data_IF_602157164930
#
_entry.id   IF_602157164930
#
_cell.length_a   1.000
_cell.length_b   1.000
_cell.length_c   1.000
_cell.angle_alpha   90.00
_cell.angle_beta   90.00
_cell.angle_gamma   90.00
#
_symmetry.space_group_name_H-M   'P 1'
#
loop_
_entity.id
_entity.type
_entity.pdbx_description
1 polymer ?
#
# COMPACT_ATOMS: atom_id res chain seq x y z
N UNK A 1 17.86 -6.58 4.79
CA UNK A 1 16.96 -7.28 4.58
C UNK A 1 16.01 -7.29 3.24
N UNK A 2 16.08 -7.78 2.21
CA UNK A 2 14.62 -7.42 1.20
C UNK A 2 13.78 -7.08 1.54
N UNK A 3 12.56 -7.04 1.45
CA UNK A 3 11.42 -6.60 1.59
C UNK A 3 10.52 -6.37 0.59
N UNK A 4 9.64 -7.40 -0.15
CA UNK A 4 8.91 -7.04 -1.03
C UNK A 4 7.25 -7.27 -1.02
N UNK A 5 6.65 -6.43 -1.41
CA UNK A 5 5.45 -6.65 -1.12
C UNK A 5 4.48 -5.85 -2.60
N UNK A 6 3.33 -7.28 -2.70
CA UNK A 6 2.50 -6.85 -4.20
C UNK A 6 1.61 -5.43 -4.11
N UNK A 7 1.77 -4.58 -4.74
CA UNK A 7 0.74 -3.41 -4.31
C UNK A 7 0.01 -3.27 -5.55
N UNK A 8 -0.86 -2.52 -5.59
CA UNK A 8 -1.76 -2.09 -6.73
C UNK A 8 -2.02 -0.61 -7.11
N UNK A 9 -2.20 0.13 -7.82
CA UNK A 9 -2.17 1.47 -8.32
C UNK A 9 -4.27 1.79 -7.65
N UNK A 10 -3.31 3.04 -6.92
CA UNK A 10 -5.00 3.50 -6.25
C UNK A 10 -6.30 3.28 -7.50
N UNK A 11 -6.91 2.77 -7.79
CA UNK A 11 -8.38 3.34 -8.61
C UNK A 11 -8.61 5.03 -8.44
N UNK A 12 -8.69 5.77 -9.45
CA UNK A 12 -8.65 7.22 -9.44
C UNK A 12 -10.32 7.29 -8.89
N UNK A 13 -10.62 8.55 -7.73
CA UNK A 13 -11.76 8.48 -7.56
C UNK A 13 -12.44 7.51 -6.23
N UNK A 14 -11.07 6.50 -5.88
CA UNK A 14 -12.06 5.50 -4.98
C UNK A 14 -11.92 6.04 -3.35
N UNK A 15 -12.90 5.65 -2.75
CA UNK A 15 -13.13 6.28 -1.11
C UNK A 15 -12.26 5.67 -0.32
N UNK A 16 -11.58 6.18 0.35
CA UNK A 16 -10.39 5.20 1.35
C UNK A 16 -11.63 5.10 2.25
N UNK A 17 -12.57 4.98 2.75
CA UNK A 17 -13.25 3.88 3.53
C UNK A 17 -13.64 2.93 2.78
N UNK A 18 -14.66 3.13 1.37
CA UNK A 18 -14.80 1.83 0.58
C UNK A 18 -13.28 0.41 0.61
N UNK A 19 -12.26 1.16 -0.01
CA UNK A 19 -10.95 0.65 0.20
C UNK A 19 -10.65 -0.34 1.40
N UNK A 20 -10.82 0.21 2.63
CA UNK A 20 -10.56 -0.37 4.05
C UNK A 20 -11.66 -1.18 4.18
N UNK A 21 -13.12 -1.44 3.35
CA UNK A 21 -13.79 -2.21 3.68
C UNK A 21 -13.81 -3.37 3.01
N UNK A 22 -12.90 -3.29 1.81
CA UNK A 22 -12.59 -4.51 0.93
C UNK A 22 -11.09 -5.69 1.52
N UNK A 23 -10.58 -4.63 2.12
CA UNK A 23 -9.40 -4.93 3.05
C UNK A 23 -8.02 -4.45 1.83
N UNK A 24 -8.22 -3.59 2.20
CA UNK A 24 -7.32 -2.65 1.36
C UNK A 24 -6.80 -1.02 1.56
N UNK A 25 -5.67 -1.31 1.42
CA UNK A 25 -5.37 0.17 2.63
C UNK A 25 -4.59 0.82 1.60
N UNK A 26 -5.37 2.23 1.53
CA UNK A 26 -4.69 3.14 0.62
C UNK A 26 -3.43 4.14 1.11
N UNK A 27 -2.11 3.56 0.56
CA UNK A 27 -1.02 3.88 0.31
C UNK A 27 -0.22 5.02 -0.72
N UNK A 28 0.79 5.75 -0.47
CA UNK A 28 1.62 6.20 -0.97
C UNK A 28 3.13 5.95 -1.14
N UNK A 29 3.44 5.40 -2.10
CA UNK A 29 4.85 5.34 -2.33
C UNK A 29 5.50 6.75 -2.44
N UNK A 30 6.69 7.39 -1.88
CA UNK A 30 7.26 8.39 -2.08
C UNK A 30 9.02 8.51 -2.14
N UNK A 31 9.66 9.06 -2.37
CA UNK A 31 10.78 8.74 -2.27
C UNK A 31 12.19 9.81 -3.39
N UNK A 32 12.89 9.94 -2.62
CA UNK A 32 13.74 10.89 -3.67
C UNK A 32 14.35 10.31 -4.88
N UNK A 33 14.15 9.15 -5.31
CA UNK A 33 14.25 8.54 -6.50
C UNK A 33 13.04 8.03 -7.48
N UNK A 34 11.82 8.71 -6.62
CA UNK A 34 10.70 8.40 -7.18
C UNK A 34 9.85 10.14 -7.52
N UNK A 35 9.98 10.02 -9.19
CA UNK A 35 9.60 11.92 -9.66
C UNK A 35 8.37 12.25 -8.91
N UNK A 36 7.42 11.42 -8.60
CA UNK A 36 6.04 11.54 -8.23
C UNK A 36 5.63 10.37 -7.50
N UNK A 37 4.46 11.34 -6.51
CA UNK A 37 4.14 10.37 -5.22
C UNK A 37 3.07 9.77 -6.01
N UNK A 38 3.52 8.00 -6.12
CA UNK A 38 2.33 7.19 -6.49
C UNK A 38 1.65 6.60 -5.51
N UNK A 39 0.26 6.55 -5.68
CA UNK A 39 -1.10 6.01 -5.13
C UNK A 39 -0.83 5.02 -4.91
N UNK A 40 -1.14 3.94 -4.19
CA UNK A 40 -1.12 2.71 -4.50
C UNK A 40 -1.91 2.30 -3.39
N UNK A 41 -2.45 0.83 -3.14
CA UNK A 41 -3.43 -0.03 -2.84
C UNK A 41 -2.41 -1.65 -1.93
N UNK A 42 -2.56 -1.88 -0.80
CA UNK A 42 -1.87 -2.88 -0.26
C UNK A 42 -2.66 -3.70 0.31
N UNK A 43 -2.61 -5.04 0.48
CA UNK A 43 -3.44 -6.12 0.99
C UNK A 43 -3.68 -5.68 2.63
N UNK A 44 -4.18 -5.88 3.38
CA UNK A 44 -4.59 -5.76 4.77
C UNK A 44 -3.50 -6.76 5.82
N UNK A 45 -3.84 -7.78 4.50
CA UNK A 45 -2.74 -9.53 5.32
C UNK A 45 -1.67 -9.26 4.97
N UNK A 46 -1.05 -9.02 3.77
CA UNK A 46 -0.04 -8.57 3.56
C UNK A 46 0.99 -7.66 4.50
N UNK A 47 0.43 -6.59 4.32
CA UNK A 47 0.46 -5.11 5.44
C UNK A 47 0.83 -5.71 6.74
N UNK A 48 -0.07 -6.37 7.43
CA UNK A 48 0.17 -7.13 8.45
C UNK A 48 1.53 -7.71 8.50
N UNK A 49 1.27 -8.83 7.90
CA UNK A 49 2.54 -9.66 8.11
C UNK A 49 3.98 -9.04 8.01
N UNK A 50 3.82 -8.11 6.40
CA UNK A 50 5.48 -7.18 6.89
C UNK A 50 5.62 -6.07 8.19
N UNK A 51 4.64 -6.33 9.11
CA UNK A 51 5.32 -5.13 10.09
C UNK A 51 5.35 -6.26 11.32
N UNK A 52 4.80 -7.37 11.07
CA UNK A 52 5.39 -8.65 12.26
C UNK A 52 7.40 -8.86 11.94
N UNK A 53 7.10 -9.11 10.43
CA UNK A 53 8.68 -9.60 10.17
C UNK A 53 9.49 -8.93 10.22
N UNK A 54 9.16 -7.24 10.35
CA UNK A 54 10.04 -6.40 10.72
C UNK A 54 10.37 -5.57 12.17
N UNK A 55 9.84 -6.61 13.15
CA UNK A 55 9.73 -6.14 14.22
C UNK A 55 10.75 -6.78 14.97
#
# INVERSE_FOLDING_TARGET
>A
MEVTVECQKRPEGSKTKALRREGLIPAVLYGHQVPESVELTIDVKKAKQLLKDAS
#
